data_IF_936918600498
#
_entry.id   IF_936918600498
#
_cell.length_a   1.000
_cell.length_b   1.000
_cell.length_c   1.000
_cell.angle_alpha   90.00
_cell.angle_beta   90.00
_cell.angle_gamma   90.00
#
_symmetry.space_group_name_H-M   'P 1'
#
loop_
_entity.id
_entity.type
_entity.pdbx_description
1 polymer ?
#
# COMPACT_ATOMS: atom_id res chain seq x y z
N UNK A 1 -69.26 40.00 -16.86
CA UNK A 1 -67.76 40.87 -16.40
C UNK A 1 -67.04 39.57 -15.66
N UNK A 2 -65.89 38.58 -16.07
CA UNK A 2 -65.73 38.13 -17.15
C UNK A 2 -64.87 37.15 -17.20
N UNK A 3 -64.70 35.89 -17.56
CA UNK A 3 -64.00 34.77 -17.53
C UNK A 3 -62.68 35.30 -18.19
N UNK A 4 -61.17 34.76 -17.81
CA UNK A 4 -60.18 34.62 -18.78
C UNK A 4 -59.43 33.32 -17.78
N UNK A 5 -58.76 31.97 -18.14
CA UNK A 5 -58.21 31.52 -18.77
C UNK A 5 -57.15 31.98 -19.03
N UNK A 6 -55.47 31.60 -18.83
CA UNK A 6 -55.24 30.48 -19.32
C UNK A 6 -53.49 30.88 -18.38
N UNK A 7 -53.19 29.10 -18.07
CA UNK A 7 -52.04 28.58 -18.27
C UNK A 7 -51.66 27.27 -17.90
N UNK A 8 -51.35 26.55 -19.59
CA UNK A 8 -50.55 25.03 -20.00
C UNK A 8 -50.29 24.13 -18.83
N UNK A 9 -50.49 22.58 -18.96
CA UNK A 9 -49.42 22.25 -19.63
C UNK A 9 -48.40 21.72 -19.31
N UNK A 10 -47.45 20.55 -18.89
CA UNK A 10 -48.23 19.21 -19.44
C UNK A 10 -47.32 18.04 -18.05
N UNK A 11 -47.84 16.92 -18.41
CA UNK A 11 -47.15 15.79 -18.01
C UNK A 11 -46.20 15.51 -16.63
N UNK A 12 -47.23 15.14 -15.69
CA UNK A 12 -46.70 14.11 -14.70
C UNK A 12 -46.51 12.73 -14.94
N UNK A 13 -45.70 12.37 -15.65
CA UNK A 13 -45.06 10.88 -15.74
C UNK A 13 -44.50 9.57 -14.14
N UNK A 14 -45.63 9.08 -14.11
CA UNK A 14 -45.59 8.47 -13.14
C UNK A 14 -44.44 7.54 -13.97
N UNK A 15 -43.76 6.85 -13.15
CA UNK A 15 -42.83 5.80 -13.27
C UNK A 15 -42.69 5.01 -12.10
N UNK A 16 -43.37 3.96 -11.46
CA UNK A 16 -43.21 3.43 -10.56
C UNK A 16 -41.89 2.60 -11.12
N UNK A 17 -40.79 2.52 -10.09
CA UNK A 17 -39.14 1.87 -9.85
C UNK A 17 -39.75 0.98 -9.21
N UNK A 18 -39.48 -0.62 -10.13
CA UNK A 18 -39.50 -1.81 -9.69
C UNK A 18 -37.87 -2.11 -10.64
N UNK A 19 -36.73 -2.78 -9.60
CA UNK A 19 -36.11 -3.97 -9.82
C UNK A 19 -34.90 -4.11 -8.51
N UNK A 20 -35.44 -4.66 -7.83
CA UNK A 20 -34.87 -6.03 -8.25
C UNK A 20 -33.32 -5.77 -7.96
N UNK A 21 -33.16 -6.39 -6.32
CA UNK A 21 -31.82 -6.69 -6.10
C UNK A 21 -31.36 -7.41 -6.61
N UNK A 22 -30.86 -7.79 -8.09
CA UNK A 22 -30.10 -8.59 -8.31
C UNK A 22 -27.95 -8.41 -7.67
N UNK A 23 -28.44 -9.18 -6.09
CA UNK A 23 -26.93 -9.51 -5.87
C UNK A 23 -26.47 -9.97 -7.17
N UNK A 24 -25.70 -9.46 -7.75
CA UNK A 24 -24.59 -9.77 -8.77
C UNK A 24 -22.91 -9.64 -8.07
N UNK A 25 -22.75 -11.24 -7.41
CA UNK A 25 -21.74 -11.37 -6.71
C UNK A 25 -20.44 -11.16 -7.89
N UNK A 26 -19.87 -9.68 -7.17
CA UNK A 26 -19.04 -9.11 -7.89
C UNK A 26 -17.93 -10.73 -7.55
N UNK A 27 -17.35 -12.12 -8.28
CA UNK A 27 -16.64 -12.68 -8.37
C UNK A 27 -15.09 -11.90 -8.44
N UNK A 28 -15.04 -11.30 -7.22
CA UNK A 28 -13.47 -10.51 -7.25
C UNK A 28 -12.31 -11.96 -7.10
N UNK A 29 -12.10 -11.71 -8.95
CA UNK A 29 -11.39 -12.55 -9.43
C UNK A 29 -10.14 -12.37 -8.92
N UNK A 30 -9.25 -13.07 -8.03
CA UNK A 30 -8.05 -12.37 -7.58
C UNK A 30 -7.20 -12.08 -8.43
N UNK A 31 -6.52 -11.52 -8.68
CA UNK A 31 -5.38 -11.07 -9.69
C UNK A 31 -4.42 -12.22 -9.53
N UNK A 32 -4.61 -13.24 -10.83
CA UNK A 32 -3.36 -14.24 -10.26
C UNK A 32 -2.28 -13.06 -10.31
N UNK A 33 -1.47 -13.13 -9.13
CA UNK A 33 -0.58 -12.33 -8.62
C UNK A 33 0.74 -13.01 -9.99
N UNK A 34 1.60 -12.01 -10.38
CA UNK A 34 2.62 -12.63 -11.05
C UNK A 34 3.18 -13.19 -10.09
N UNK A 35 4.14 -14.52 -11.31
CA UNK A 35 4.48 -15.37 -10.10
C UNK A 35 6.22 -14.41 -9.78
N UNK A 36 6.12 -13.13 -8.96
CA UNK A 36 7.02 -12.40 -8.70
C UNK A 36 8.47 -13.09 -8.48
N UNK A 37 9.83 -12.92 -9.27
CA UNK A 37 10.95 -13.72 -8.38
C UNK A 37 11.80 -12.70 -7.95
N UNK A 38 12.39 -13.14 -7.08
CA UNK A 38 13.18 -12.30 -6.81
C UNK A 38 14.38 -11.23 -7.95
N UNK A 39 14.74 -11.68 -8.40
CA UNK A 39 15.37 -10.51 -9.75
C UNK A 39 14.22 -9.34 -10.30
N UNK A 40 13.11 -9.88 -10.03
CA UNK A 40 12.21 -8.45 -10.52
C UNK A 40 12.33 -7.54 -9.41
N UNK A 41 12.57 -8.08 -7.93
CA UNK A 41 12.50 -7.27 -6.93
C UNK A 41 14.07 -5.92 -7.11
N UNK A 42 13.64 -4.79 -8.11
CA UNK A 42 15.01 -4.13 -8.36
C UNK A 42 14.51 -2.61 -8.84
N UNK A 43 14.59 -1.40 -7.98
CA UNK A 43 14.23 0.03 -8.04
C UNK A 43 14.73 0.11 -9.93
N UNK A 44 14.20 1.31 -9.75
CA UNK A 44 14.24 1.90 -11.38
C UNK A 44 15.34 2.53 -11.03
N UNK A 45 16.97 2.92 -11.83
CA UNK A 45 17.65 3.72 -11.52
C UNK A 45 17.53 4.75 -11.56
N UNK A 46 16.74 5.71 -11.63
CA UNK A 46 15.94 6.84 -11.41
C UNK A 46 15.30 7.05 -10.25
N UNK A 47 14.49 6.23 -9.62
CA UNK A 47 13.77 5.92 -8.01
C UNK A 47 14.87 6.01 -7.18
N UNK A 48 16.36 5.85 -7.56
CA UNK A 48 17.36 5.57 -6.51
C UNK A 48 18.14 7.51 -6.35
N UNK A 49 17.98 7.58 -5.21
CA UNK A 49 18.81 8.94 -4.76
C UNK A 49 19.74 9.08 -4.86
N UNK A 50 20.89 10.11 -4.87
CA UNK A 50 22.43 10.28 -4.93
C UNK A 50 23.08 9.20 -3.88
N UNK A 51 22.38 9.61 -2.72
CA UNK A 51 23.26 8.64 -1.49
C UNK A 51 22.71 7.18 -1.71
N UNK A 52 22.22 6.20 -2.50
CA UNK A 52 22.27 5.00 -3.20
C UNK A 52 20.73 4.83 -2.50
N UNK A 53 19.90 5.41 -1.53
CA UNK A 53 18.76 4.98 -0.63
C UNK A 53 17.39 4.87 -2.08
N UNK A 54 16.05 4.36 -1.67
CA UNK A 54 14.87 4.09 -2.50
C UNK A 54 14.39 3.76 -1.41
N UNK A 55 12.88 4.05 -1.42
CA UNK A 55 11.78 4.18 -1.02
C UNK A 55 11.35 2.50 -1.08
N UNK A 56 10.82 1.65 -0.38
CA UNK A 56 10.15 0.51 -0.26
C UNK A 56 9.23 0.33 -1.18
N UNK A 57 8.54 1.36 -1.18
CA UNK A 57 7.14 1.61 -2.11
C UNK A 57 7.66 1.58 -3.79
N UNK A 58 9.07 2.54 -4.12
CA UNK A 58 9.00 2.44 -5.89
C UNK A 58 9.58 1.29 -5.81
N UNK A 59 10.55 0.62 -5.06
CA UNK A 59 10.99 -0.55 -5.59
C UNK A 59 9.48 -1.84 -6.04
N UNK A 60 8.66 -1.74 -4.85
CA UNK A 60 7.57 -3.04 -5.03
C UNK A 60 6.67 -2.52 -6.28
N UNK A 61 6.43 -1.07 -6.56
CA UNK A 61 6.00 -0.36 -7.81
C UNK A 61 6.70 -0.27 -9.07
N UNK A 62 7.55 -0.48 -8.95
CA UNK A 62 9.02 -1.01 -10.27
C UNK A 62 8.87 -2.40 -11.00
N UNK A 63 8.52 -3.22 -9.49
CA UNK A 63 8.26 -4.67 -9.52
C UNK A 63 6.97 -5.27 -10.38
N UNK A 64 6.10 -4.03 -9.60
CA UNK A 64 4.20 -4.60 -10.14
C UNK A 64 4.57 -4.14 -11.60
N UNK A 65 5.29 -3.01 -12.48
CA UNK A 65 4.71 -2.37 -13.32
C UNK A 65 3.97 -1.31 -13.20
N UNK A 66 4.13 -0.29 -11.86
CA UNK A 66 3.51 0.16 -11.39
C UNK A 66 2.19 0.26 -11.34
N UNK A 67 1.34 -1.19 -11.29
CA UNK A 67 0.53 -1.21 -10.67
C UNK A 67 -0.03 -1.31 -8.72
N UNK A 68 -0.77 -0.54 -8.61
CA UNK A 68 -1.07 -0.17 -7.14
C UNK A 68 -1.29 -0.88 -6.61
N UNK A 69 -2.26 -1.42 -6.73
CA UNK A 69 -2.63 -2.93 -6.08
C UNK A 69 -1.39 -4.06 -5.52
N UNK A 70 -1.05 -4.57 -6.60
CA UNK A 70 0.36 -5.45 -6.14
C UNK A 70 1.51 -4.41 -6.01
N UNK A 71 1.61 -3.40 -5.96
CA UNK A 71 3.02 -3.18 -5.33
C UNK A 71 2.60 -2.98 -3.74
N UNK A 72 1.13 -2.38 -3.52
CA UNK A 72 0.84 -2.32 -2.05
C UNK A 72 0.72 -4.11 -1.34
N UNK A 73 0.64 -5.21 -2.27
CA UNK A 73 0.63 -6.54 -1.27
C UNK A 73 2.09 -6.65 -1.21
N UNK A 74 3.19 -6.55 -2.16
CA UNK A 74 4.65 -6.40 -2.03
C UNK A 74 5.35 -5.55 -1.33
N UNK A 75 4.85 -4.75 -1.29
CA UNK A 75 5.21 -4.03 0.09
C UNK A 75 4.68 -4.39 1.53
N UNK A 76 3.46 -4.43 1.40
CA UNK A 76 3.22 -4.99 2.90
C UNK A 76 4.12 -6.56 3.19
N UNK A 77 3.90 -7.04 2.27
CA UNK A 77 5.15 -8.69 2.31
C UNK A 77 6.68 -8.31 2.74
N UNK A 78 7.55 -7.00 1.97
CA UNK A 78 8.96 -6.79 2.30
C UNK A 78 8.51 -6.09 3.89
N UNK A 79 7.39 -5.02 4.11
CA UNK A 79 8.06 -4.26 5.51
C UNK A 79 7.22 -5.49 6.70
N UNK A 80 6.41 -6.71 6.32
CA UNK A 80 6.70 -7.68 7.59
C UNK A 80 7.64 -8.71 7.67
N UNK A 81 8.30 -9.04 6.12
CA UNK A 81 9.74 -10.19 5.98
C UNK A 81 10.62 -8.98 6.94
N UNK A 82 10.84 -7.64 6.17
CA UNK A 82 12.31 -6.79 7.45
C UNK A 82 11.73 -6.71 8.53
N UNK A 83 10.46 -6.57 9.06
CA UNK A 83 10.07 -6.15 10.31
C UNK A 83 10.39 -7.97 11.03
N UNK A 84 9.87 -9.29 11.00
CA UNK A 84 10.41 -10.40 11.22
C UNK A 84 11.72 -10.76 11.08
N UNK A 85 12.61 -10.33 10.25
CA UNK A 85 14.45 -10.33 10.05
C UNK A 85 15.06 -9.25 11.15
N UNK A 86 13.99 -8.18 11.80
CA UNK A 86 14.56 -7.29 12.51
C UNK A 86 15.87 -6.26 11.99
N UNK A 87 15.12 -6.02 10.54
CA UNK A 87 16.49 -5.65 9.79
C UNK A 87 16.50 -3.51 10.22
N UNK A 88 17.69 -3.45 10.37
CA UNK A 88 18.23 -2.27 11.18
C UNK A 88 18.43 -0.88 10.20
N UNK A 89 18.74 -1.45 8.77
CA UNK A 89 19.06 -0.07 7.87
C UNK A 89 17.90 0.32 7.00
N UNK A 90 16.33 0.22 7.63
CA UNK A 90 15.59 0.99 6.74
C UNK A 90 15.82 2.16 7.65
N UNK A 91 16.29 3.07 7.11
CA UNK A 91 16.43 4.85 7.16
C UNK A 91 15.17 6.05 6.89
N UNK A 92 14.31 6.64 7.41
CA UNK A 92 13.78 7.78 7.03
C UNK A 92 14.21 9.03 7.57
N UNK A 93 13.87 9.74 6.39
CA UNK A 93 14.28 10.93 6.53
C UNK A 93 13.52 12.10 8.43
N UNK A 94 14.09 12.60 8.51
CA UNK A 94 13.35 13.57 9.81
C UNK A 94 11.98 14.35 10.08
N UNK A 95 12.08 14.09 8.56
CA UNK A 95 10.19 15.09 8.59
C UNK A 95 9.42 14.10 8.15
N UNK A 96 9.62 13.25 7.37
CA UNK A 96 9.11 11.65 6.73
C UNK A 96 8.57 11.13 8.34
N UNK A 97 9.13 11.08 9.36
CA UNK A 97 9.34 10.40 10.76
C UNK A 97 8.59 11.08 11.36
N UNK A 98 8.41 12.80 11.30
CA UNK A 98 7.43 13.38 11.91
C UNK A 98 6.09 13.13 11.30
N UNK A 99 5.85 13.33 10.16
CA UNK A 99 4.95 12.96 9.44
C UNK A 99 4.19 11.52 9.94
N UNK A 100 5.13 10.71 9.88
CA UNK A 100 4.61 9.37 10.38
C UNK A 100 3.90 9.20 11.59
N UNK A 101 4.47 10.16 12.70
CA UNK A 101 4.44 10.27 14.11
C UNK A 101 3.35 10.50 14.25
N UNK A 102 2.88 12.18 13.56
CA UNK A 102 1.27 12.70 13.37
C UNK A 102 0.47 11.39 12.67
N UNK A 103 0.63 10.49 12.42
CA UNK A 103 -0.41 9.95 10.99
C UNK A 103 -0.83 9.19 12.27
N UNK A 104 0.35 7.99 13.16
CA UNK A 104 0.09 7.46 14.31
C UNK A 104 -0.92 8.04 15.52
N UNK A 105 -0.04 9.24 15.59
CA UNK A 105 -1.12 9.93 16.98
C UNK A 105 -2.88 9.78 16.33
N UNK A 106 -2.83 10.22 14.81
CA UNK A 106 -4.55 10.14 14.21
C UNK A 106 -4.48 9.09 13.98
N UNK A 107 -3.81 8.29 13.59
CA UNK A 107 -4.71 6.64 13.49
C UNK A 107 -3.24 5.82 13.34
N UNK A 108 -3.70 5.07 15.10
CA UNK A 108 -2.82 4.59 15.45
C UNK A 108 -2.53 3.10 14.91
N UNK A 109 -3.89 2.69 14.32
CA UNK A 109 -3.70 1.28 12.77
C UNK A 109 -2.54 1.04 12.08
N UNK A 110 -2.02 2.84 11.48
CA UNK A 110 -0.64 2.46 10.75
C UNK A 110 0.48 1.43 11.53
N UNK A 111 0.28 1.14 12.01
CA UNK A 111 2.12 0.07 12.70
C UNK A 111 0.92 -1.25 12.91
N UNK A 112 -0.17 -1.24 12.79
CA UNK A 112 -0.90 -2.42 12.93
C UNK A 112 -1.48 -3.32 11.36
N UNK A 113 -1.98 -2.29 10.77
CA UNK A 113 -3.11 -2.56 9.53
C UNK A 113 -1.91 -3.17 8.34
N UNK A 114 -0.84 -3.78 8.52
CA UNK A 114 -0.17 -3.98 7.07
C UNK A 114 -0.66 -4.70 6.18
N UNK A 115 -1.82 -4.78 6.01
CA UNK A 115 -2.76 -5.58 4.72
C UNK A 115 -2.51 -4.96 3.43
N UNK A 116 -2.64 -6.10 2.34
CA UNK A 116 -2.49 -5.60 1.02
C UNK A 116 -3.88 -4.63 1.04
N UNK A 117 -4.85 -4.48 1.48
CA UNK A 117 -5.57 -3.78 1.62
C UNK A 117 -5.85 -2.42 1.90
N UNK A 118 -5.01 -2.62 2.98
CA UNK A 118 -4.62 -1.05 3.23
C UNK A 118 -3.69 -0.13 2.85
N UNK A 119 -4.42 1.00 3.11
CA UNK A 119 -3.29 2.27 2.22
C UNK A 119 -2.20 3.16 3.49
N UNK A 120 -2.41 2.30 4.84
CA UNK A 120 -1.53 2.80 5.68
C UNK A 120 0.28 1.77 5.47
N UNK A 121 -0.09 0.91 4.10
CA UNK A 121 1.39 -0.05 3.85
C UNK A 121 1.90 1.07 2.66
N UNK A 122 0.75 2.15 2.24
CA UNK A 122 1.15 2.86 0.80
C UNK A 122 2.43 4.00 1.71
N UNK A 123 1.79 4.42 3.04
CA UNK A 123 2.29 5.22 3.68
C UNK A 123 3.35 5.20 4.17
N UNK A 124 3.74 3.63 4.92
CA UNK A 124 5.02 3.18 5.49
C UNK A 124 5.94 3.11 4.60
N UNK A 125 5.37 2.46 3.50
CA UNK A 125 6.44 2.31 2.39
C UNK A 125 7.27 3.07 1.84
N UNK A 126 6.43 4.52 1.30
CA UNK A 126 6.89 5.21 0.72
C UNK A 126 7.69 6.03 1.68
N UNK A 127 7.55 6.36 3.15
CA UNK A 127 8.36 6.72 4.10
C UNK A 127 9.50 5.88 4.34
N UNK A 128 9.37 4.68 4.19
CA UNK A 128 10.77 3.57 4.56
C UNK A 128 11.77 3.43 3.44
N UNK A 129 12.37 4.30 3.97
CA UNK A 129 13.94 4.39 2.65
C UNK A 129 14.75 2.80 2.77
N UNK A 130 15.57 2.34 1.89
CA UNK A 130 16.50 1.55 2.43
C UNK A 130 17.75 1.61 1.08
N UNK A 131 19.04 1.54 1.29
CA UNK A 131 19.76 1.16 0.89
C UNK A 131 19.55 0.08 -0.33
N UNK A 132 19.71 0.45 -1.48
CA UNK A 132 19.13 -0.31 -2.68
C UNK A 132 20.17 -1.64 -2.74
N UNK A 133 21.28 -1.87 -2.87
CA UNK A 133 22.11 -2.56 -3.44
C UNK A 133 22.40 -3.56 -2.02
N UNK A 134 22.28 -3.45 -0.86
CA UNK A 134 22.20 -3.90 0.68
C UNK A 134 21.03 -4.92 0.90
N UNK A 135 19.73 -3.66 0.34
CA UNK A 135 18.57 -4.36 0.69
C UNK A 135 18.26 -5.62 -0.49
N UNK A 136 18.68 -5.26 -1.78
CA UNK A 136 18.31 -6.59 -2.65
C UNK A 136 19.55 -8.17 -2.45
N UNK A 137 20.93 -7.75 -1.93
CA UNK A 137 21.55 -8.54 -1.16
C UNK A 137 20.57 -9.30 -0.39
N UNK A 138 20.19 -8.44 0.78
CA UNK A 138 19.68 -8.73 2.07
C UNK A 138 18.36 -10.31 1.38
N UNK A 139 17.63 -9.87 0.94
CA UNK A 139 16.43 -10.27 0.39
C UNK A 139 16.91 -11.79 -0.51
N UNK A 140 17.90 -11.36 -1.22
CA UNK A 140 18.91 -12.34 -1.61
C UNK A 140 19.19 -13.56 -0.78
N UNK A 141 19.70 -12.91 0.70
CA UNK A 141 20.44 -14.41 1.51
C UNK A 141 19.84 -14.61 2.49
N UNK A 142 18.38 -13.81 3.06
CA UNK A 142 17.48 -14.56 3.59
C UNK A 142 16.29 -15.19 2.49
N UNK A 143 16.22 -15.33 1.65
CA UNK A 143 15.58 -16.09 0.42
C UNK A 143 14.44 -15.85 0.69
N UNK A 144 13.77 -14.34 0.60
CA UNK A 144 12.83 -13.76 0.26
C UNK A 144 12.21 -14.41 -0.88
N UNK A 145 10.61 -15.14 -1.11
CA UNK A 145 9.46 -15.62 -1.93
C UNK A 145 8.84 -14.22 -2.02
N UNK A 146 9.03 -13.64 -2.61
CA UNK A 146 7.57 -12.80 -2.97
C UNK A 146 6.29 -13.39 -3.60
N UNK A 147 6.25 -14.22 -4.88
CA UNK A 147 5.23 -15.05 -4.88
C UNK A 147 4.38 -15.85 -3.65
N UNK A 148 4.98 -16.66 -3.41
CA UNK A 148 4.87 -17.58 -2.14
C UNK A 148 4.65 -17.23 -0.62
N UNK A 149 5.85 -16.74 -0.33
CA UNK A 149 6.24 -16.04 0.92
C UNK A 149 4.78 -15.11 1.86
N UNK A 150 4.67 -15.54 2.92
CA UNK A 150 3.60 -15.51 3.76
C UNK A 150 4.18 -14.97 5.24
N UNK A 151 4.45 -13.89 4.90
CA UNK A 151 5.42 -12.65 6.13
C UNK A 151 4.24 -12.32 7.14
N UNK A 152 4.29 -12.34 8.18
CA UNK A 152 3.35 -11.84 9.22
C UNK A 152 4.38 -11.38 10.30
N UNK A 153 4.44 -10.53 10.84
CA UNK A 153 4.89 -9.92 11.87
C UNK A 153 3.72 -9.64 13.06
N UNK A 154 3.80 -9.76 14.34
CA UNK A 154 2.80 -9.63 15.46
C UNK A 154 2.78 -7.91 15.51
N UNK A 155 2.08 -7.45 15.74
CA UNK A 155 2.05 -5.96 16.45
C UNK A 155 3.02 -5.60 17.06
N UNK A 156 3.50 -6.48 18.31
CA UNK A 156 4.64 -5.65 19.16
C UNK A 156 5.68 -5.58 18.79
N UNK A 157 6.04 -6.66 17.60
CA UNK A 157 7.25 -6.87 16.94
C UNK A 157 7.57 -5.77 15.68
N UNK A 158 6.27 -5.38 15.17
CA UNK A 158 5.73 -4.23 14.34
C UNK A 158 6.39 -3.11 15.70
N UNK A 159 5.75 -2.98 16.50
CA UNK A 159 5.67 -1.28 17.15
C UNK A 159 7.05 -1.22 17.63
N UNK A 160 8.08 -2.19 17.68
CA UNK A 160 9.07 -2.33 18.50
C UNK A 160 10.01 -2.40 17.18
N UNK A 161 9.68 -2.64 16.35
CA UNK A 161 10.65 -2.27 15.48
C UNK A 161 11.17 -0.78 14.58
N UNK A 162 9.61 -0.47 14.49
CA UNK A 162 9.55 0.70 14.08
C UNK A 162 9.78 2.04 14.69
N UNK A 163 9.70 1.47 16.03
CA UNK A 163 10.39 3.07 17.22
C UNK A 163 11.91 2.61 17.86
N UNK A 164 12.40 1.16 17.71
CA UNK A 164 13.92 1.06 18.19
C UNK A 164 14.78 0.73 16.93
N UNK A 165 14.46 0.30 16.42
CA UNK A 165 15.54 -0.37 14.54
C UNK A 165 15.41 0.95 13.37
N UNK A 166 14.49 1.38 13.36
CA UNK A 166 14.29 2.60 12.66
C UNK A 166 15.48 3.94 12.39
N UNK A 167 16.19 3.73 11.66
CA UNK A 167 17.52 5.13 11.48
C UNK A 167 16.71 6.52 11.07
N UNK A 168 16.52 7.25 12.13
CA UNK A 168 15.86 8.59 11.62
C UNK A 168 16.97 9.38 11.78
N UNK A 169 17.22 9.68 10.56
CA UNK A 169 18.79 10.27 9.95
C UNK A 169 18.04 12.50 9.13
#
# INVERSE_FOLDING_TARGET
>A
MADTETDNKAEDTAIEGQAGVDAAATESAAPEAPLLSLSDIKAAPADIDEDGFVSIWNIAANACNKNTVQARELSAKLLCFLCKKQCDFVVTSGSNAEYLDQWFERDNKLLYDWKPESETVDVVAQHAEVPHDAFVSFLANNKFDPANGKYTATRAVRVQWFQEMWCVG
#
